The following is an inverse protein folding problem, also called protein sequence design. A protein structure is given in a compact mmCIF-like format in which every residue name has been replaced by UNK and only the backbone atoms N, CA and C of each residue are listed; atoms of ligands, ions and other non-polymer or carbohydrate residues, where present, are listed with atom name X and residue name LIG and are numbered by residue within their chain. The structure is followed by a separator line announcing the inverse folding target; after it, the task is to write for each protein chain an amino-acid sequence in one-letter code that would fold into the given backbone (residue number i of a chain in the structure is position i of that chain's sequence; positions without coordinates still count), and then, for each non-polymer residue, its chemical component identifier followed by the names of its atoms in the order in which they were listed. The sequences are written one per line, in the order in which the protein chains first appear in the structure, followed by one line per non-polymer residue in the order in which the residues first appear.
data_IF_642269531703
#
_entry.id   IF_642269531703
#
_cell.length_a   1.000
_cell.length_b   1.000
_cell.length_c   1.000
_cell.angle_alpha   90.00
_cell.angle_beta   90.00
_cell.angle_gamma   90.00
#
_symmetry.space_group_name_H-M   'P 1'
#
loop_
_entity.id
_entity.type
_entity.pdbx_description
1 polymer ?
#
# COMPACT_ATOMS: atom_id res chain seq x y z
N UNK A 1 -15.76 -1.21 9.97
CA UNK A 1 -15.96 0.24 8.80
C UNK A 1 -17.41 -0.04 8.93
N UNK A 2 -18.57 1.50 9.08
CA UNK A 2 -19.82 0.95 9.11
C UNK A 2 -20.03 1.62 7.66
N UNK A 3 -20.86 1.62 6.41
CA UNK A 3 -21.07 1.99 5.38
C UNK A 3 -21.71 3.61 5.38
N UNK A 4 -21.74 4.39 5.23
CA UNK A 4 -21.99 5.99 5.28
C UNK A 4 -21.77 6.16 3.60
N UNK A 5 -22.85 6.41 2.95
CA UNK A 5 -23.08 7.31 1.54
C UNK A 5 -22.46 8.87 1.86
N UNK A 6 -22.60 9.88 2.44
CA UNK A 6 -22.20 11.01 3.02
C UNK A 6 -20.76 11.21 2.55
N UNK A 7 -19.87 9.91 2.63
CA UNK A 7 -18.87 10.14 2.55
C UNK A 7 -17.99 9.80 1.00
N UNK A 8 -19.22 9.43 0.42
CA UNK A 8 -19.04 9.49 -0.81
C UNK A 8 -17.71 10.31 -1.47
N UNK A 9 -16.75 9.86 -2.40
CA UNK A 9 -15.99 11.09 -2.89
C UNK A 9 -15.64 10.55 -4.41
N UNK A 10 -15.95 10.36 -5.53
CA UNK A 10 -15.56 9.92 -6.71
C UNK A 10 -14.71 10.43 -7.49
N UNK A 11 -13.51 11.23 -6.57
CA UNK A 11 -12.20 11.87 -7.09
C UNK A 11 -11.63 11.14 -7.53
N UNK A 12 -10.51 10.90 -8.95
CA UNK A 12 -9.40 9.99 -9.11
C UNK A 12 -8.22 10.26 -8.07
N UNK A 13 -8.34 10.97 -7.72
CA UNK A 13 -7.41 11.78 -6.38
C UNK A 13 -7.83 10.87 -5.10
N UNK A 14 -8.80 10.82 -5.02
CA UNK A 14 -9.58 9.69 -3.56
C UNK A 14 -9.02 8.33 -3.81
N UNK A 15 -9.32 7.54 -4.99
CA UNK A 15 -9.14 6.78 -5.23
C UNK A 15 -6.99 6.65 -5.34
N UNK A 16 -6.75 7.34 -5.91
CA UNK A 16 -4.88 7.34 -5.28
C UNK A 16 -4.63 7.19 -4.20
N UNK A 17 -5.25 8.02 -3.50
CA UNK A 17 -5.04 8.14 -1.74
C UNK A 17 -5.22 6.77 -1.25
N UNK A 18 -6.03 6.22 -1.76
CA UNK A 18 -6.80 4.75 -0.99
C UNK A 18 -5.79 4.04 -1.16
N UNK A 19 -5.42 3.67 -2.61
CA UNK A 19 -4.38 2.55 -3.52
C UNK A 19 -2.89 2.76 -2.61
N UNK A 20 -2.53 4.07 -2.57
CA UNK A 20 -1.21 4.08 -1.95
C UNK A 20 -1.85 3.89 -0.32
N UNK A 21 -2.59 4.69 0.51
CA UNK A 21 -2.62 3.74 1.80
C UNK A 21 -2.12 2.46 1.94
N UNK A 22 -2.98 1.59 1.00
CA UNK A 22 -3.01 0.11 1.33
C UNK A 22 -1.55 -0.22 0.79
N UNK A 23 -0.74 0.17 0.05
CA UNK A 23 0.56 -0.19 -0.06
C UNK A 23 0.74 -1.52 -0.69
N UNK A 24 -0.58 -1.67 -1.56
CA UNK A 24 -0.21 -3.01 -2.41
C UNK A 24 -0.07 -3.13 -3.76
N UNK A 25 0.26 -4.00 -4.53
CA UNK A 25 -0.15 -3.68 -6.21
C UNK A 25 -1.03 -3.90 -6.32
N UNK A 26 -1.86 -3.04 -7.66
CA UNK A 26 -2.87 -2.71 -8.27
C UNK A 26 -3.51 -3.99 -8.71
N UNK A 27 -2.67 -4.82 -9.19
CA UNK A 27 -3.74 -6.41 -9.10
C UNK A 27 -3.99 -7.11 -7.61
N UNK A 28 -3.17 -7.20 -6.84
CA UNK A 28 -3.54 -7.54 -5.25
C UNK A 28 -4.70 -6.93 -5.28
N UNK A 29 -5.14 -5.56 -4.80
CA UNK A 29 -5.72 -4.71 -4.39
C UNK A 29 -7.04 -5.01 -5.64
N UNK A 30 -7.12 -5.25 -6.69
CA UNK A 30 -8.04 -5.29 -8.00
C UNK A 30 -9.14 -6.67 -7.26
N UNK A 31 -8.26 -7.58 -7.22
CA UNK A 31 -8.37 -9.31 -6.77
C UNK A 31 -9.05 -9.25 -5.88
N UNK A 32 -8.45 -8.48 -4.70
CA UNK A 32 -9.03 -8.40 -3.20
C UNK A 32 -10.29 -7.55 -3.25
N UNK A 33 -10.48 -7.06 -3.96
CA UNK A 33 -11.98 -5.74 -3.66
C UNK A 33 -12.89 -6.52 -4.95
N UNK A 34 -12.25 -7.49 -6.40
CA UNK A 34 -13.30 -8.49 -7.31
C UNK A 34 -13.83 -7.34 -8.36
N UNK A 35 -12.86 -6.82 -8.26
CA UNK A 35 -12.46 -5.78 -9.86
C UNK A 35 -11.70 -6.24 -10.65
N UNK A 36 -11.56 -6.00 -12.42
CA UNK A 36 -10.39 -6.34 -12.57
C UNK A 36 -9.48 -4.65 -12.61
N UNK A 37 -8.32 -5.28 -12.72
CA UNK A 37 -7.08 -4.61 -12.40
C UNK A 37 -6.95 -3.25 -13.54
N UNK A 38 -7.68 -3.80 -14.88
CA UNK A 38 -8.10 -2.33 -16.11
C UNK A 38 -8.54 -1.10 -15.62
N UNK A 39 -10.13 -1.96 -14.76
CA UNK A 39 -10.96 -1.09 -14.09
C UNK A 39 -9.79 -0.27 -12.93
N UNK A 40 -9.55 -0.54 -12.00
CA UNK A 40 -9.15 0.06 -11.21
C UNK A 40 -7.90 1.13 -11.95
N UNK A 41 -6.91 0.59 -12.78
CA UNK A 41 -6.24 1.58 -13.91
C UNK A 41 -6.77 2.78 -14.13
N UNK A 42 -8.22 2.51 -14.58
CA UNK A 42 -9.18 3.43 -15.12
C UNK A 42 -9.53 4.27 -13.83
N UNK A 43 -9.83 3.75 -12.97
CA UNK A 43 -10.29 4.44 -11.61
C UNK A 43 -9.74 5.37 -10.99
N UNK A 44 -7.91 5.39 -11.16
CA UNK A 44 -7.28 5.56 -10.84
C UNK A 44 -7.10 6.81 -12.37
N UNK A 45 -7.03 6.35 -13.35
CA UNK A 45 -6.86 7.66 -14.50
C UNK A 45 -7.80 8.63 -14.50
N UNK A 46 -8.96 8.39 -14.12
CA UNK A 46 -9.91 9.21 -14.10
C UNK A 46 -10.90 9.25 -15.21
N UNK A 47 -10.37 8.66 -16.55
CA UNK A 47 -10.78 8.84 -17.64
C UNK A 47 -10.73 7.24 -18.44
N UNK A 48 -10.96 7.58 -19.36
CA UNK A 48 -10.68 6.67 -20.16
C UNK A 48 -10.38 6.62 -22.35
N UNK A 49 -9.80 6.31 -22.88
CA UNK A 49 -10.20 6.11 -24.31
C UNK A 49 -11.63 5.04 -24.72
N UNK A 50 -12.37 5.54 -25.53
CA UNK A 50 -14.10 4.85 -25.90
C UNK A 50 -13.83 5.22 -27.07
N UNK A 51 -13.66 4.62 -28.41
CA UNK A 51 -13.46 4.92 -30.05
C UNK A 51 -13.09 6.53 -30.43
N UNK A 52 -11.90 6.93 -29.48
CA UNK A 52 -11.11 8.26 -30.14
C UNK A 52 -12.08 9.52 -28.69
N UNK A 53 -12.52 9.05 -28.07
CA UNK A 53 -13.36 10.04 -27.23
C UNK A 53 -13.10 9.52 -25.76
N UNK A 54 -12.67 10.97 -25.17
CA UNK A 54 -12.41 10.50 -23.63
C UNK A 54 -13.57 10.12 -22.93
N UNK A 55 -13.71 9.61 -22.09
CA UNK A 55 -14.72 9.21 -21.13
C UNK A 55 -14.55 9.41 -19.76
N UNK A 56 -15.27 9.82 -18.69
CA UNK A 56 -14.67 10.07 -17.56
C UNK A 56 -15.35 8.28 -17.04
N UNK A 57 -14.24 7.59 -15.75
CA UNK A 57 -14.16 7.00 -15.31
C UNK A 57 -14.44 7.25 -13.87
N UNK A 58 -15.94 6.90 -13.49
CA UNK A 58 -15.89 7.30 -11.72
C UNK A 58 -16.08 5.92 -11.06
N UNK A 59 -15.18 5.96 -9.62
CA UNK A 59 -15.76 5.06 -8.66
C UNK A 59 -16.94 4.78 -7.87
N UNK A 60 -17.92 3.75 -8.01
CA UNK A 60 -19.11 3.62 -7.70
C UNK A 60 -18.53 3.82 -5.85
N UNK A 61 -20.03 3.80 -5.06
CA UNK A 61 -19.94 3.40 -3.39
C UNK A 61 -19.42 2.99 -2.60
N UNK A 62 -20.15 1.16 -3.73
CA UNK A 62 -19.49 0.31 -3.28
C UNK A 62 -18.16 -0.19 -3.11
N UNK A 63 -17.33 0.25 -4.76
CA UNK A 63 -15.94 0.21 -4.81
C UNK A 63 -15.36 1.18 -3.75
N UNK A 64 -15.43 2.24 -4.04
CA UNK A 64 -14.99 2.80 -2.60
C UNK A 64 -14.88 2.73 -1.22
N UNK A 65 -16.05 1.79 -0.44
CA UNK A 65 -15.88 1.56 0.35
C UNK A 65 -15.06 0.41 1.04
N UNK A 66 -15.05 -0.40 -0.10
CA UNK A 66 -14.34 -1.66 -0.24
C UNK A 66 -13.13 -1.26 -0.50
N UNK A 67 -12.50 -0.70 -1.01
CA UNK A 67 -11.35 0.24 -1.09
C UNK A 67 -11.07 1.01 0.37
N UNK A 68 -11.71 1.79 0.98
CA UNK A 68 -11.99 1.97 2.42
C UNK A 68 -11.71 0.95 3.57
N UNK A 69 -12.30 0.22 3.44
CA UNK A 69 -12.18 -1.03 4.27
C UNK A 69 -10.89 -2.10 4.21
N UNK A 70 -10.24 -2.02 3.08
CA UNK A 70 -8.80 -2.86 2.30
C UNK A 70 -8.03 -1.83 3.15
N UNK A 71 -8.09 -0.60 2.48
CA UNK A 71 -6.98 0.56 3.07
C UNK A 71 -6.84 0.41 4.83
N UNK A 72 -7.94 -0.02 6.04
CA UNK A 72 -8.03 0.45 6.92
C UNK A 72 -7.30 -1.35 7.15
N UNK A 73 -7.79 -2.17 6.89
CA UNK A 73 -7.02 -3.37 6.80
C UNK A 73 -5.74 -3.17 6.67
N UNK A 74 -4.98 -2.88 5.99
CA UNK A 74 -3.85 -2.50 5.86
C UNK A 74 -2.85 -1.56 6.74
N UNK A 75 -3.41 -0.44 7.32
CA UNK A 75 -2.98 0.41 8.21
C UNK A 75 -2.71 -0.78 9.79
N UNK A 76 -3.84 -1.70 10.05
CA UNK A 76 -3.83 -2.14 11.19
C UNK A 76 -2.68 -3.22 10.97
N UNK A 77 -2.47 -3.94 9.99
CA UNK A 77 -1.82 -4.98 9.53
C UNK A 77 0.02 -4.23 9.60
N UNK A 78 0.46 -2.89 9.53
CA UNK A 78 1.16 -2.29 9.44
C UNK A 78 1.56 -2.18 10.93
N UNK A 79 0.63 -1.57 11.72
CA UNK A 79 0.77 -1.55 13.22
C UNK A 79 1.13 -2.04 13.89
N UNK A 80 0.31 -3.64 13.37
CA UNK A 80 0.83 -4.59 14.31
C UNK A 80 2.12 -5.50 13.95
N UNK A 81 2.94 -5.08 12.84
CA UNK A 81 4.16 -5.80 12.66
C UNK A 81 5.20 -4.89 13.19
N UNK A 82 6.15 -5.68 14.24
CA UNK A 82 7.00 -4.80 15.00
C UNK A 82 8.08 -4.31 13.99
N UNK A 83 7.95 -3.13 13.87
CA UNK A 83 9.06 -2.48 13.07
C UNK A 83 10.20 -3.24 12.85
N UNK A 84 10.51 -3.95 11.64
CA UNK A 84 11.40 -5.00 11.13
C UNK A 84 13.02 -4.07 11.92
N UNK A 85 13.88 -4.57 12.22
CA UNK A 85 14.54 -4.14 12.99
C UNK A 85 15.53 -4.22 11.47
N UNK A 86 16.52 -3.04 10.92
CA UNK A 86 17.39 -3.40 9.76
C UNK A 86 18.57 -3.83 10.25
N UNK A 87 19.07 -4.80 9.89
CA UNK A 87 20.46 -4.98 10.70
C UNK A 87 21.66 -4.21 9.53
N UNK A 88 22.69 -3.75 9.78
CA UNK A 88 23.75 -3.84 9.00
C UNK A 88 24.16 -5.24 9.02
N UNK A 89 25.05 -4.67 7.16
CA UNK A 89 25.75 -6.18 7.41
C UNK A 89 26.33 -6.98 8.10
N UNK A 90 26.52 -7.85 8.44
CA UNK A 90 27.65 -8.61 9.47
C UNK A 90 28.85 -8.49 8.85
N UNK A 91 29.75 -7.90 10.11
CA UNK A 91 31.67 -7.89 9.89
C UNK A 91 31.55 -8.75 10.67
N UNK A 92 33.03 -9.78 10.25
CA UNK A 92 33.66 -10.63 10.84
C UNK A 92 35.36 -9.76 11.52
N UNK A 93 35.67 -9.99 12.97
CA UNK A 93 36.67 -9.60 13.45
C UNK A 93 37.33 -10.82 13.93
N UNK A 94 39.04 -10.63 14.72
CA UNK A 94 39.53 -11.96 14.94
C UNK A 94 39.86 -11.21 16.25
N UNK A 95 39.93 -11.77 17.76
CA UNK A 95 40.21 -11.40 18.62
C UNK A 95 41.84 -11.18 18.91
N UNK A 96 41.96 -10.46 20.52
CA UNK A 96 43.88 -10.79 20.10
C UNK A 96 44.30 -12.52 20.69
N UNK A 97 43.16 -13.64 21.15
CA UNK A 97 43.21 -14.57 21.26
C UNK A 97 43.04 -15.39 19.91
N UNK A 98 42.86 -14.85 18.86
CA UNK A 98 42.46 -16.00 17.31
C UNK A 98 41.48 -16.01 17.12
N UNK A 99 40.23 -15.62 18.31
CA UNK A 99 38.69 -16.16 17.85
C UNK A 99 38.44 -15.28 16.82
N UNK A 100 37.93 -15.79 15.52
CA UNK A 100 36.56 -15.02 15.02
C UNK A 100 35.32 -14.58 15.66
N UNK A 101 34.68 -13.72 15.59
CA UNK A 101 33.88 -13.03 16.06
C UNK A 101 32.91 -12.31 15.05
N UNK A 102 31.52 -12.33 15.01
CA UNK A 102 30.66 -11.92 13.87
C UNK A 102 29.94 -10.81 14.47
N UNK A 103 30.29 -9.61 14.16
CA UNK A 103 29.31 -8.34 14.42
C UNK A 103 28.15 -7.76 13.58
N UNK A 104 26.88 -7.60 14.07
CA UNK A 104 25.83 -6.61 13.18
C UNK A 104 25.57 -5.92 14.25
N UNK A 105 25.31 -4.76 14.02
CA UNK A 105 24.87 -3.56 14.32
C UNK A 105 23.45 -2.88 13.61
N UNK A 106 22.61 -2.70 15.13
CA UNK A 106 21.08 -2.63 14.91
C UNK A 106 21.29 -0.85 14.32
N UNK A 107 20.54 -1.22 13.10
CA UNK A 107 20.10 0.07 12.64
C UNK A 107 19.00 1.27 13.02
N UNK A 108 19.09 1.43 13.82
CA UNK A 108 17.78 2.14 14.76
C UNK A 108 17.08 3.46 13.39
N UNK A 109 16.24 3.00 12.94
CA UNK A 109 15.20 3.70 11.90
C UNK A 109 14.77 4.93 12.52
N UNK A 110 15.71 6.32 11.86
CA UNK A 110 15.43 7.73 12.59
C UNK A 110 14.01 7.61 12.88
N UNK A 111 13.57 8.67 13.77
CA UNK A 111 12.38 9.71 13.82
C UNK A 111 13.01 10.66 13.71
N UNK A 112 12.33 11.76 12.37
CA UNK A 112 12.53 12.94 11.97
C UNK A 112 11.12 13.49 12.45
#
# INVERSE_FOLDING_TARGET
MTPNSDNYDPTPEAVRALVDRIGKSQFWIATTIGISERRLRYLIAGSREVEGKETDVKITYPEQFALECLAQAAETLNQDRPRTVKFDRPTTSVDATGKRAINVKVRRSGID
#
